data_IF_120792273699
#
_entry.id   IF_120792273699
#
_cell.length_a   1.000
_cell.length_b   1.000
_cell.length_c   1.000
_cell.angle_alpha   90.00
_cell.angle_beta   90.00
_cell.angle_gamma   90.00
#
_symmetry.space_group_name_H-M   'P 1'
#
loop_
_entity.id
_entity.type
_entity.pdbx_description
1 polymer ?
#
# COMPACT_ATOMS: atom_id res chain seq x y z
N UNK A 1 4.82 11.30 52.03
CA UNK A 1 5.48 12.09 50.82
C UNK A 1 6.06 11.24 49.91
N UNK A 2 4.98 11.00 49.06
CA UNK A 2 4.85 10.27 47.83
C UNK A 2 5.55 10.42 46.62
N UNK A 3 5.90 8.98 46.88
CA UNK A 3 6.59 8.64 45.27
C UNK A 3 5.84 8.36 43.73
N UNK A 4 5.05 8.94 44.02
CA UNK A 4 3.82 8.24 42.68
C UNK A 4 3.46 9.45 42.01
N UNK A 5 3.82 10.53 41.93
CA UNK A 5 3.18 11.74 41.75
C UNK A 5 4.36 12.52 39.84
N UNK A 6 4.71 11.17 39.11
CA UNK A 6 5.58 12.15 38.13
C UNK A 6 5.15 11.25 36.73
N UNK A 7 4.03 10.96 36.80
CA UNK A 7 3.30 10.40 35.49
C UNK A 7 1.43 11.06 34.86
N UNK A 8 2.37 12.65 34.81
CA UNK A 8 1.23 13.37 34.17
C UNK A 8 1.96 14.03 32.85
N UNK A 9 1.58 14.11 31.36
CA UNK A 9 1.78 14.32 30.15
C UNK A 9 2.65 13.81 29.04
N UNK A 10 1.93 12.87 28.62
CA UNK A 10 2.36 12.98 27.20
C UNK A 10 0.43 12.10 26.50
N UNK A 11 -0.85 12.79 26.71
CA UNK A 11 -1.72 12.32 25.95
C UNK A 11 -1.19 13.48 24.29
N UNK A 12 -0.23 12.52 23.38
CA UNK A 12 -0.44 13.34 22.28
C UNK A 12 -1.80 12.69 21.45
N UNK A 13 -2.21 13.79 21.04
CA UNK A 13 -3.77 13.87 20.22
C UNK A 13 -3.35 13.50 18.89
N UNK A 14 -3.88 12.37 18.20
CA UNK A 14 -4.41 12.57 16.71
C UNK A 14 -5.69 11.14 16.35
N UNK A 15 -6.92 12.59 16.44
CA UNK A 15 -8.14 11.77 16.60
C UNK A 15 -8.39 12.30 15.22
N UNK A 16 -8.69 11.37 14.61
CA UNK A 16 -9.49 10.89 12.99
C UNK A 16 -9.20 11.57 12.20
N UNK A 17 -9.11 11.30 10.88
CA UNK A 17 -10.15 11.10 9.77
C UNK A 17 -9.21 10.30 8.72
N UNK A 18 -10.31 9.66 7.82
CA UNK A 18 -10.16 9.19 6.48
C UNK A 18 -10.38 7.67 7.04
N UNK A 19 -12.05 6.96 7.74
CA UNK A 19 -13.10 7.00 7.08
C UNK A 19 -12.45 6.15 5.64
N UNK A 20 -12.78 4.71 5.87
CA UNK A 20 -13.17 3.74 4.55
C UNK A 20 -12.88 4.17 3.18
N UNK A 21 -11.82 2.95 3.05
CA UNK A 21 -11.56 1.94 1.64
C UNK A 21 -11.39 0.91 1.71
N UNK A 22 -12.70 -0.01 2.11
CA UNK A 22 -12.53 -1.38 1.33
C UNK A 22 -12.38 -0.74 0.34
N UNK A 23 -11.43 -1.07 -0.86
CA UNK A 23 -11.58 -1.03 -1.93
C UNK A 23 -11.38 -2.97 -2.13
N UNK A 24 -12.50 -3.24 -2.36
CA UNK A 24 -13.41 -4.31 -3.44
C UNK A 24 -13.09 -3.79 -4.77
N UNK A 25 -11.58 -4.17 -4.53
CA UNK A 25 -10.94 -3.74 -6.17
C UNK A 25 -10.77 -5.19 -7.14
N UNK A 26 -12.24 -5.26 -7.15
CA UNK A 26 -12.80 -6.62 -8.21
C UNK A 26 -11.59 -6.25 -9.37
N UNK A 27 -10.95 -7.08 -9.43
CA UNK A 27 -10.09 -7.03 -11.03
C UNK A 27 -9.06 -8.72 -10.59
N UNK A 28 -9.49 -8.94 -11.43
CA UNK A 28 -8.60 -10.55 -11.87
C UNK A 28 -8.57 -11.88 -11.47
N UNK A 29 -9.91 -12.99 -11.89
CA UNK A 29 -9.81 -14.20 -11.09
C UNK A 29 -10.10 -14.20 -9.44
N UNK A 30 -11.74 -14.72 -9.46
CA UNK A 30 -12.46 -15.17 -8.15
C UNK A 30 -11.65 -16.27 -7.34
N UNK A 31 -10.49 -15.91 -7.23
CA UNK A 31 -9.92 -16.90 -5.69
C UNK A 31 -10.36 -15.75 -4.08
N UNK A 32 -11.14 -16.61 -3.83
CA UNK A 32 -10.97 -16.58 -2.61
C UNK A 32 -10.22 -15.83 -1.40
N UNK A 33 -9.91 -14.67 -1.20
CA UNK A 33 -8.70 -14.13 -0.25
C UNK A 33 -7.36 -13.69 -0.54
N UNK A 34 -7.84 -13.15 -2.16
CA UNK A 34 -6.66 -12.49 -2.53
C UNK A 34 -6.06 -11.54 -1.61
N UNK A 35 -4.50 -11.15 -1.24
CA UNK A 35 -4.34 -10.17 -0.58
C UNK A 35 -4.37 -8.83 -1.36
N UNK A 36 -4.16 -8.19 -0.36
CA UNK A 36 -4.43 -6.58 -0.87
C UNK A 36 -3.34 -6.24 -1.75
N UNK A 37 -2.89 -5.35 -2.64
CA UNK A 37 -2.53 -4.22 -3.04
C UNK A 37 -1.37 -3.15 -1.83
N UNK A 38 -0.08 -3.48 -2.05
CA UNK A 38 0.37 -2.65 -0.98
C UNK A 38 1.47 -1.75 -2.05
N UNK A 39 1.74 -0.48 -1.65
CA UNK A 39 2.42 0.36 -2.18
C UNK A 39 3.35 1.42 -0.80
N UNK A 40 4.51 0.60 -0.75
CA UNK A 40 5.45 1.14 0.18
C UNK A 40 6.26 2.55 -0.49
N UNK A 41 6.17 3.08 0.26
CA UNK A 41 6.94 4.56 0.02
C UNK A 41 8.63 4.10 0.22
N UNK A 42 9.72 4.08 -0.47
CA UNK A 42 11.06 4.02 -0.61
C UNK A 42 12.03 5.04 -0.05
N UNK A 43 11.69 6.18 -0.76
CA UNK A 43 12.08 7.70 -1.04
C UNK A 43 11.43 8.54 -2.00
N UNK A 44 11.78 9.93 -1.81
CA UNK A 44 10.95 10.34 -2.08
C UNK A 44 11.07 10.07 -4.17
N UNK A 45 9.88 9.81 -4.06
CA UNK A 45 9.30 9.95 -5.51
C UNK A 45 9.84 8.27 -6.29
N UNK A 46 9.81 7.42 -5.29
CA UNK A 46 10.09 6.04 -5.54
C UNK A 46 9.23 4.85 -4.27
N UNK A 47 8.93 4.12 -5.02
CA UNK A 47 8.13 3.39 -4.16
C UNK A 47 8.30 1.65 -4.64
N UNK A 48 8.01 0.89 -3.73
CA UNK A 48 8.00 -0.16 -3.37
C UNK A 48 6.37 -0.96 -3.92
N UNK A 49 6.23 -2.01 -4.79
CA UNK A 49 4.94 -2.47 -5.13
C UNK A 49 5.12 -3.94 -5.16
N UNK A 50 3.80 -4.42 -4.14
CA UNK A 50 3.43 -6.01 -3.81
C UNK A 50 2.34 -6.02 -4.26
N UNK A 51 2.54 -6.47 -5.28
CA UNK A 51 1.19 -7.16 -6.12
C UNK A 51 1.00 -8.73 -5.59
N UNK A 52 -0.14 -9.47 -5.96
CA UNK A 52 -0.49 -10.63 -5.76
C UNK A 52 -0.93 -11.02 -7.05
N UNK A 53 -0.03 -12.69 -7.64
CA UNK A 53 -0.77 -13.30 -8.99
C UNK A 53 -0.74 -14.76 -8.52
N UNK A 54 -2.38 -15.09 -8.66
CA UNK A 54 -2.19 -16.68 -8.70
C UNK A 54 -1.11 -16.91 -9.42
N UNK A 55 -0.97 -18.32 -8.60
CA UNK A 55 -0.20 -19.70 -9.88
C UNK A 55 0.09 -20.76 -8.75
N UNK A 56 0.15 -21.76 -9.57
CA UNK A 56 -0.02 -23.15 -9.12
C UNK A 56 -0.92 -23.42 -7.53
N UNK A 57 -2.22 -22.94 -7.98
CA UNK A 57 -2.89 -23.26 -6.65
C UNK A 57 -2.54 -22.38 -5.25
N UNK A 58 -1.83 -21.17 -5.71
CA UNK A 58 -1.45 -20.39 -4.40
C UNK A 58 -1.10 -18.77 -4.54
N UNK A 59 -1.57 -17.44 -3.94
CA UNK A 59 -1.02 -16.60 -3.83
C UNK A 59 0.47 -16.09 -4.34
N UNK A 60 1.04 -15.72 -5.34
CA UNK A 60 2.28 -15.52 -4.91
C UNK A 60 2.82 -13.51 -5.05
N UNK A 61 3.24 -13.15 -4.26
CA UNK A 61 3.87 -11.82 -4.09
C UNK A 61 4.33 -11.55 -5.54
N UNK A 62 4.05 -10.68 -6.08
CA UNK A 62 5.00 -9.93 -7.29
C UNK A 62 5.54 -8.33 -6.96
N UNK A 63 6.94 -8.22 -7.15
CA UNK A 63 7.75 -7.39 -6.42
C UNK A 63 8.38 -6.79 -7.67
N UNK A 64 7.32 -4.85 -7.91
CA UNK A 64 7.57 -4.54 -8.68
C UNK A 64 8.02 -2.87 -8.13
N UNK A 65 8.55 -2.17 -8.44
CA UNK A 65 9.13 -1.35 -8.05
C UNK A 65 8.72 0.27 -9.34
N UNK A 66 7.98 1.55 -8.38
CA UNK A 66 7.58 2.54 -9.64
C UNK A 66 8.76 3.45 -8.69
N UNK A 67 8.71 4.30 -9.96
CA UNK A 67 9.41 6.03 -9.61
C UNK A 67 8.91 6.84 -10.17
N UNK A 68 8.95 8.38 -9.75
CA UNK A 68 8.34 9.02 -10.21
C UNK A 68 10.00 9.58 -11.45
N UNK A 69 9.31 9.96 -12.37
CA UNK A 69 10.76 10.57 -13.49
C UNK A 69 9.74 11.45 -14.45
N UNK A 70 10.81 12.86 -14.58
CA UNK A 70 10.11 13.76 -15.36
C UNK A 70 8.59 13.92 -15.29
N UNK A 71 7.95 13.86 -14.27
CA UNK A 71 6.68 14.21 -13.72
C UNK A 71 5.62 13.01 -13.80
N UNK A 72 6.36 11.78 -14.45
CA UNK A 72 5.81 10.34 -15.15
C UNK A 72 5.97 9.10 -13.81
N UNK A 73 5.14 8.54 -13.72
CA UNK A 73 5.20 7.04 -12.90
C UNK A 73 5.88 6.08 -14.01
N UNK A 74 7.11 5.26 -13.69
CA UNK A 74 7.46 4.48 -14.08
C UNK A 74 7.23 3.37 -13.30
N UNK A 75 6.90 2.05 -13.93
CA UNK A 75 6.97 0.95 -12.77
C UNK A 75 7.77 0.20 -13.87
N UNK A 76 8.72 -0.44 -13.03
CA UNK A 76 9.58 -1.77 -13.48
C UNK A 76 9.18 -2.99 -12.50
N UNK A 77 9.35 -4.01 -13.01
CA UNK A 77 8.70 -5.19 -12.56
C UNK A 77 7.69 -5.99 -12.97
N UNK A 78 7.44 -7.14 -12.83
CA UNK A 78 6.10 -8.29 -12.69
C UNK A 78 4.87 -7.43 -12.09
N UNK A 79 3.90 -7.24 -12.68
CA UNK A 79 2.48 -6.83 -11.55
C UNK A 79 1.65 -7.04 -12.66
N UNK A 80 0.11 -7.51 -11.80
CA UNK A 80 -0.75 -7.71 -12.82
C UNK A 80 -1.23 -6.15 -13.62
N UNK A 81 -1.75 -6.11 -14.63
CA UNK A 81 -2.29 -5.24 -15.09
C UNK A 81 -3.10 -4.37 -14.78
N UNK A 82 -4.30 -4.75 -13.66
CA UNK A 82 -5.20 -4.50 -13.11
C UNK A 82 -4.27 -3.47 -11.89
N UNK A 83 -3.83 -4.10 -11.31
CA UNK A 83 -2.86 -3.30 -10.30
C UNK A 83 -1.83 -2.19 -10.67
N UNK A 84 -1.27 -2.57 -12.21
CA UNK A 84 -0.26 -1.87 -12.82
C UNK A 84 -1.36 -0.18 -12.65
N UNK A 85 -2.71 -0.19 -13.18
CA UNK A 85 -3.58 0.91 -13.32
C UNK A 85 -3.67 1.51 -12.41
N UNK A 86 -4.17 0.72 -11.02
CA UNK A 86 -4.75 1.13 -9.65
C UNK A 86 -3.10 1.83 -8.80
N UNK A 87 -1.89 1.48 -9.14
CA UNK A 87 -1.12 1.71 -8.38
C UNK A 87 -0.85 3.21 -9.13
N UNK A 88 -0.55 3.64 -10.29
CA UNK A 88 -0.57 4.80 -11.09
C UNK A 88 -1.84 5.63 -10.79
N UNK A 89 -3.20 5.40 -10.73
CA UNK A 89 -4.07 6.15 -10.17
C UNK A 89 -3.67 6.56 -8.92
N UNK A 90 -3.57 5.69 -7.88
CA UNK A 90 -2.74 6.32 -6.43
C UNK A 90 -1.82 7.38 -6.08
N UNK A 91 -1.30 6.89 -7.06
CA UNK A 91 0.56 7.90 -6.85
C UNK A 91 0.51 9.29 -7.79
N UNK A 92 -0.61 9.57 -8.77
CA UNK A 92 -0.94 10.64 -9.33
C UNK A 92 -2.00 11.37 -8.54
N UNK A 93 -2.73 10.66 -7.97
CA UNK A 93 -3.61 11.24 -6.54
C UNK A 93 -2.81 12.30 -5.69
#
# INVERSE_FOLDING_TARGET
>A
MDRRTLLTSIAGAATASACTRRDDADAGDNHAGRPTLAIDSEAPGRWRIRSWQWRANAWRPQIARARLTNGKIQISGAIDAADRAAVIARLRA
#
